data_IF_667381411799
#
_entry.id   IF_667381411799
#
_cell.length_a   1.000
_cell.length_b   1.000
_cell.length_c   1.000
_cell.angle_alpha   90.00
_cell.angle_beta   90.00
_cell.angle_gamma   90.00
#
_symmetry.space_group_name_H-M   'P 1'
#
loop_
_entity.id
_entity.type
_entity.pdbx_description
1 polymer ?
#
# COMPACT_ATOMS: atom_id res chain seq x y z
N UNK A 1 49.31 33.80 36.91
CA UNK A 1 48.68 33.13 35.93
C UNK A 1 47.43 33.57 35.07
N UNK A 2 47.27 33.46 33.77
CA UNK A 2 45.96 33.99 33.41
C UNK A 2 45.11 33.17 33.39
N UNK A 3 43.37 33.36 33.03
CA UNK A 3 42.77 32.38 33.28
C UNK A 3 42.37 31.85 31.94
N UNK A 4 42.05 30.74 31.67
CA UNK A 4 41.66 29.35 30.78
C UNK A 4 40.80 30.62 29.82
N UNK A 5 41.30 29.96 28.15
CA UNK A 5 39.50 30.79 27.30
C UNK A 5 38.77 30.26 27.23
N UNK A 6 37.26 30.62 27.33
CA UNK A 6 35.79 30.23 27.73
C UNK A 6 36.03 28.87 26.57
N UNK A 7 35.46 28.04 26.59
CA UNK A 7 35.37 26.93 26.07
C UNK A 7 34.11 27.68 24.52
N UNK A 8 34.76 26.78 23.79
CA UNK A 8 33.63 27.40 22.33
C UNK A 8 32.37 26.50 22.61
N UNK A 9 31.39 27.02 22.62
CA UNK A 9 29.86 26.34 22.37
C UNK A 9 30.57 24.76 21.19
N UNK A 10 30.30 24.00 21.67
CA UNK A 10 29.61 22.55 21.12
C UNK A 10 28.40 22.57 20.41
N UNK A 11 28.50 22.40 18.91
CA UNK A 11 27.68 22.50 17.91
C UNK A 11 26.61 21.56 18.29
N UNK A 12 25.15 21.81 17.74
CA UNK A 12 24.59 21.23 18.20
C UNK A 12 24.30 20.07 17.86
N UNK A 13 24.05 18.43 18.38
CA UNK A 13 23.72 17.21 17.62
C UNK A 13 22.89 17.36 16.74
N UNK A 14 23.29 16.66 16.02
CA UNK A 14 21.86 16.83 14.31
C UNK A 14 20.94 16.18 15.12
N UNK A 15 19.91 17.07 14.52
CA UNK A 15 18.64 16.09 14.64
C UNK A 15 18.41 14.89 14.45
N UNK A 16 17.48 14.11 15.26
CA UNK A 16 17.47 12.79 14.76
C UNK A 16 16.51 12.39 13.70
N UNK A 17 16.82 12.13 12.57
CA UNK A 17 16.16 11.82 11.11
C UNK A 17 14.46 11.60 11.35
N UNK A 18 13.39 12.21 10.55
CA UNK A 18 12.03 12.37 10.44
C UNK A 18 11.42 10.45 11.04
N UNK A 19 11.26 10.42 11.76
CA UNK A 19 10.08 8.81 12.22
C UNK A 19 8.94 8.68 11.59
N UNK A 20 9.25 7.75 10.14
CA UNK A 20 8.30 7.31 9.43
C UNK A 20 7.44 6.71 9.80
N UNK A 21 6.41 7.05 9.76
CA UNK A 21 4.88 6.68 10.41
C UNK A 21 4.57 5.71 9.26
N UNK A 22 3.28 5.00 9.12
CA UNK A 22 2.22 3.94 8.41
C UNK A 22 0.78 4.19 9.04
N UNK A 23 0.36 4.91 8.11
CA UNK A 23 -1.07 5.17 7.64
C UNK A 23 -1.27 3.44 7.47
N UNK A 24 -2.26 2.91 8.14
CA UNK A 24 -2.97 2.00 7.54
C UNK A 24 -4.11 2.42 6.78
N UNK A 25 -4.82 1.56 5.73
CA UNK A 25 -5.90 1.55 5.06
C UNK A 25 -6.72 1.49 6.12
N UNK A 26 -8.30 1.95 6.08
CA UNK A 26 -9.29 2.16 6.92
C UNK A 26 -10.70 1.58 5.88
N UNK A 27 -10.24 1.08 5.15
CA UNK A 27 -11.04 0.14 4.71
C UNK A 27 -10.89 -0.40 3.23
N UNK A 28 -11.52 -1.70 2.82
CA UNK A 28 -10.96 -1.67 1.25
C UNK A 28 -12.28 -2.53 0.59
N UNK A 29 -12.12 -2.17 -0.93
CA UNK A 29 -13.23 -3.39 -1.58
C UNK A 29 -12.39 -4.09 -2.53
N UNK A 30 -13.17 -4.87 -2.88
CA UNK A 30 -12.80 -6.12 -3.88
C UNK A 30 -12.92 -5.62 -5.29
N UNK A 31 -12.55 -6.61 -6.75
CA UNK A 31 -13.24 -6.35 -7.78
C UNK A 31 -14.97 -7.20 -7.60
N UNK A 32 -15.28 -7.31 -8.71
CA UNK A 32 -16.77 -7.87 -8.94
C UNK A 32 -16.49 -9.04 -8.58
N UNK A 33 -17.21 -9.86 -7.86
CA UNK A 33 -16.63 -11.01 -7.42
C UNK A 33 -16.11 -11.54 -5.82
N UNK A 34 -15.52 -10.64 -5.51
CA UNK A 34 -15.50 -10.23 -4.12
C UNK A 34 -16.83 -9.95 -3.56
N UNK A 35 -16.81 -11.08 -2.58
CA UNK A 35 -18.27 -10.71 -1.39
C UNK A 35 -17.81 -9.99 -0.67
N UNK A 36 -18.38 -8.56 -0.83
CA UNK A 36 -18.68 -8.07 0.59
C UNK A 36 -19.35 -8.13 1.43
N UNK A 37 -19.26 -8.54 2.85
CA UNK A 37 -20.12 -8.78 3.91
C UNK A 37 -21.24 -7.85 3.61
N UNK A 38 -23.23 -8.33 3.15
CA UNK A 38 -23.72 -7.58 3.68
C UNK A 38 -23.51 -7.41 5.05
N UNK A 39 -23.84 -6.01 5.91
CA UNK A 39 -23.62 -5.30 6.95
C UNK A 39 -23.91 -6.27 8.02
N UNK A 40 -25.10 -7.55 7.96
CA UNK A 40 -25.33 -8.43 9.15
C UNK A 40 -24.99 -9.53 9.14
N UNK A 41 -23.73 -10.65 8.12
CA UNK A 41 -23.25 -11.58 7.78
C UNK A 41 -21.67 -11.24 8.75
N UNK A 42 -21.44 -12.52 9.07
CA UNK A 42 -19.92 -12.85 10.31
C UNK A 42 -19.30 -12.44 8.40
N UNK A 43 -17.75 -11.60 9.07
CA UNK A 43 -17.00 -11.04 8.27
C UNK A 43 -15.97 -12.38 7.42
N UNK A 44 -16.47 -12.55 5.83
CA UNK A 44 -16.00 -13.40 5.27
C UNK A 44 -14.81 -13.94 4.69
N UNK A 45 -14.47 -14.76 5.07
CA UNK A 45 -13.13 -15.85 4.93
C UNK A 45 -12.42 -15.23 3.65
N UNK A 46 -11.06 -14.50 3.80
CA UNK A 46 -10.90 -14.06 2.06
C UNK A 46 -11.42 -12.74 1.68
N UNK A 47 -12.23 -12.14 2.46
CA UNK A 47 -12.34 -10.79 2.14
C UNK A 47 -11.96 -9.47 1.77
N UNK A 48 -12.18 -8.82 1.20
CA UNK A 48 -11.25 -6.80 1.18
C UNK A 48 -10.70 -6.82 2.11
N UNK A 49 -12.29 -6.55 3.13
CA UNK A 49 -12.37 -6.00 4.38
C UNK A 49 -10.75 -6.55 5.72
N UNK A 50 -10.51 -7.54 4.78
CA UNK A 50 -9.02 -7.85 5.94
C UNK A 50 -7.81 -7.14 5.08
N UNK A 51 -7.78 -6.17 4.46
CA UNK A 51 -6.73 -5.57 4.55
C UNK A 51 -6.66 -4.44 5.14
N UNK A 52 -7.98 -4.15 5.78
CA UNK A 52 -8.23 -3.06 6.16
C UNK A 52 -7.41 -2.90 7.67
N UNK A 53 -6.73 -2.08 8.21
CA UNK A 53 -6.17 -1.66 9.50
C UNK A 53 -4.44 -2.43 9.81
N UNK A 54 -3.99 -2.04 10.77
CA UNK A 54 -2.71 -3.11 10.68
C UNK A 54 -2.78 -4.16 10.70
N UNK A 55 -1.17 -4.88 10.44
CA UNK A 55 -1.37 -6.25 10.59
C UNK A 55 -2.12 -7.09 12.27
N UNK A 56 -3.04 -7.81 12.11
CA UNK A 56 -3.67 -8.58 13.04
C UNK A 56 -2.23 -8.98 13.63
N UNK A 57 -2.38 -9.49 15.10
CA UNK A 57 -1.39 -10.54 15.96
C UNK A 57 -0.94 -11.31 15.19
N UNK A 58 -2.16 -12.52 14.85
CA UNK A 58 -1.61 -13.43 13.88
C UNK A 58 -0.93 -13.30 13.12
N UNK A 59 -1.28 -12.19 11.95
CA UNK A 59 -0.13 -11.75 10.82
C UNK A 59 1.18 -12.21 11.25
N UNK A 60 1.40 -11.50 12.34
CA UNK A 60 2.70 -10.26 12.50
C UNK A 60 3.42 -11.93 13.56
N UNK A 61 2.88 -12.76 13.64
CA UNK A 61 3.55 -13.99 14.40
C UNK A 61 3.36 -15.54 13.91
N UNK A 62 2.83 -15.28 12.52
CA UNK A 62 3.04 -16.32 11.27
C UNK A 62 4.70 -16.36 10.98
N UNK A 63 5.14 -17.91 10.81
CA UNK A 63 6.45 -18.02 10.83
C UNK A 63 6.33 -18.56 9.16
N UNK A 64 5.77 -19.22 8.45
CA UNK A 64 5.42 -19.82 7.31
C UNK A 64 4.49 -19.05 6.58
N UNK A 65 4.95 -18.81 5.20
CA UNK A 65 4.46 -18.70 4.24
C UNK A 65 3.24 -19.58 3.55
N UNK A 66 1.93 -19.41 3.92
CA UNK A 66 1.08 -20.58 3.79
C UNK A 66 -0.34 -19.53 3.76
N UNK A 67 -1.79 -20.83 3.47
CA UNK A 67 -2.99 -19.91 3.08
C UNK A 67 -3.33 -19.75 4.47
N UNK A 68 -3.88 -18.21 4.72
CA UNK A 68 -4.37 -17.50 6.16
C UNK A 68 -5.73 -16.59 5.48
N UNK A 69 -6.57 -17.83 4.99
CA UNK A 69 -7.74 -16.97 4.65
C UNK A 69 -8.78 -16.13 6.28
N UNK A 70 -8.01 -16.49 7.09
CA UNK A 70 -9.18 -15.83 8.08
C UNK A 70 -8.58 -14.59 8.41
N UNK A 71 -7.36 -14.18 7.96
CA UNK A 71 -6.82 -13.22 8.26
C UNK A 71 -6.08 -12.36 6.99
N UNK A 72 -6.66 -12.73 6.28
CA UNK A 72 -6.12 -12.22 4.73
C UNK A 72 -7.03 -12.11 3.98
N UNK A 73 -7.07 -11.02 2.59
CA UNK A 73 -8.09 -10.96 1.25
C UNK A 73 -7.31 -11.93 0.46
N UNK A 74 -8.09 -12.63 -0.29
CA UNK A 74 -8.21 -13.39 -1.20
C UNK A 74 -8.90 -13.20 -2.07
N UNK A 75 -8.20 -12.66 -3.24
CA UNK A 75 -8.90 -12.22 -4.57
C UNK A 75 -9.96 -13.86 -5.11
N UNK A 76 -10.59 -13.11 -5.96
CA UNK A 76 -11.82 -13.73 -6.67
C UNK A 76 -10.85 -15.32 -7.06
N UNK A 77 -11.61 -16.03 -7.82
CA UNK A 77 -10.66 -17.50 -8.91
C UNK A 77 -11.00 -16.97 -10.08
N UNK A 78 -12.12 -16.35 -10.55
CA UNK A 78 -12.02 -16.11 -11.72
C UNK A 78 -12.86 -14.52 -12.16
N UNK A 79 -12.69 -13.67 -12.62
CA UNK A 79 -13.10 -12.69 -13.38
C UNK A 79 -11.72 -11.52 -12.34
N UNK A 80 -11.69 -10.28 -12.79
CA UNK A 80 -10.80 -9.46 -12.42
C UNK A 80 -10.21 -9.52 -11.05
N UNK A 81 -8.78 -9.65 -10.56
CA UNK A 81 -8.00 -9.61 -9.55
C UNK A 81 -7.68 -8.43 -8.84
N UNK A 82 -8.45 -7.89 -8.36
CA UNK A 82 -7.78 -6.75 -7.49
C UNK A 82 -8.27 -5.95 -6.36
N UNK A 83 -7.53 -5.41 -5.29
CA UNK A 83 -8.55 -4.62 -4.56
C UNK A 83 -7.82 -3.21 -4.34
N UNK A 84 -8.44 -2.46 -3.68
CA UNK A 84 -8.99 -1.05 -3.83
C UNK A 84 -8.89 -0.70 -2.16
N UNK A 85 -8.02 -0.84 -1.15
CA UNK A 85 -7.76 0.13 0.00
C UNK A 85 -7.76 1.45 0.25
N UNK A 86 -9.01 1.82 0.81
CA UNK A 86 -9.15 3.38 0.97
C UNK A 86 -8.10 3.71 2.31
N UNK A 87 -8.17 5.03 2.16
CA UNK A 87 -7.50 6.03 3.20
C UNK A 87 -8.50 7.29 3.37
N UNK A 88 -8.88 7.49 4.94
CA UNK A 88 -9.51 8.59 5.33
C UNK A 88 -9.07 9.21 6.62
N UNK A 89 -7.62 9.16 6.70
CA UNK A 89 -6.87 9.61 8.12
C UNK A 89 -7.13 11.31 7.66
N UNK A 90 -6.85 12.23 9.28
CA UNK A 90 -6.77 13.29 9.23
C UNK A 90 -5.71 13.76 10.19
N UNK A 91 -4.50 14.56 9.51
CA UNK A 91 -4.19 15.18 8.09
C UNK A 91 -4.10 13.80 7.17
N UNK A 92 -4.52 13.86 5.90
CA UNK A 92 -4.26 13.10 4.56
C UNK A 92 -3.13 12.78 4.49
N UNK A 93 -2.54 11.97 3.89
CA UNK A 93 -1.14 11.61 3.38
C UNK A 93 -1.48 12.39 1.91
N UNK A 94 -0.33 12.96 1.69
CA UNK A 94 -0.16 13.59 0.29
C UNK A 94 0.84 12.76 -0.64
N UNK A 95 0.74 12.49 -1.47
CA UNK A 95 1.79 11.94 -2.63
C UNK A 95 3.42 12.40 -2.21
N UNK A 96 3.44 13.40 -1.72
CA UNK A 96 4.86 13.72 -1.72
C UNK A 96 5.73 13.41 -0.16
N UNK A 97 4.06 12.97 0.64
CA UNK A 97 4.56 12.67 1.98
C UNK A 97 4.97 10.69 1.70
N UNK A 98 3.90 10.14 0.62
CA UNK A 98 4.46 8.96 0.33
C UNK A 98 5.42 8.46 -0.05
N UNK A 99 6.40 7.71 0.42
CA UNK A 99 7.61 6.99 -0.01
C UNK A 99 7.48 5.47 0.00
N UNK A 100 6.63 4.96 0.47
CA UNK A 100 6.34 3.49 -0.12
C UNK A 100 4.74 3.10 0.15
N UNK A 101 4.49 2.08 -0.37
CA UNK A 101 2.91 1.00 -0.30
C UNK A 101 3.62 -0.05 0.58
N UNK A 102 2.90 -0.46 1.49
CA UNK A 102 3.41 -1.01 2.21
C UNK A 102 2.21 -2.47 2.13
N UNK A 103 2.35 -3.53 1.52
CA UNK A 103 1.63 -4.86 1.49
C UNK A 103 2.26 -5.90 2.19
N UNK A 104 1.30 -6.34 3.46
CA UNK A 104 1.62 -7.70 3.81
C UNK A 104 1.16 -8.76 3.24
N UNK A 105 1.90 -9.88 3.02
CA UNK A 105 1.86 -10.91 2.36
C UNK A 105 2.00 -12.12 3.06
N UNK A 106 0.75 -12.77 3.36
CA UNK A 106 0.75 -14.38 3.79
C UNK A 106 1.02 -15.58 3.45
N UNK A 107 1.05 -15.59 1.73
CA UNK A 107 0.91 -16.40 1.14
C UNK A 107 0.90 -16.07 -0.22
N UNK A 108 2.50 -16.73 -1.17
CA UNK A 108 2.30 -16.00 -2.35
C UNK A 108 1.26 -16.55 -3.20
N UNK A 109 1.23 -17.84 -3.23
CA UNK A 109 0.32 -18.68 -3.97
C UNK A 109 1.10 -19.24 -5.68
N UNK A 110 0.62 -19.72 -6.48
CA UNK A 110 1.45 -20.10 -7.52
C UNK A 110 1.58 -18.87 -8.52
N UNK A 111 0.81 -17.57 -8.68
CA UNK A 111 0.87 -17.13 -9.53
C UNK A 111 2.55 -16.03 -9.59
N UNK A 112 2.76 -15.97 -10.80
CA UNK A 112 4.46 -15.21 -11.18
C UNK A 112 4.38 -14.48 -11.91
N UNK A 113 4.70 -12.79 -11.87
CA UNK A 113 4.54 -12.62 -10.58
C UNK A 113 2.98 -12.63 -9.81
N UNK A 114 2.97 -12.46 -8.13
CA UNK A 114 1.30 -12.43 -7.70
C UNK A 114 1.02 -11.46 -7.62
N UNK A 115 1.62 -10.58 -7.99
CA UNK A 115 1.06 -8.64 -7.91
C UNK A 115 1.82 -8.25 -9.18
N UNK A 116 0.81 -7.79 -9.97
CA UNK A 116 0.83 -7.43 -11.48
C UNK A 116 1.28 -6.00 -10.95
N UNK A 117 0.45 -5.01 -10.74
CA UNK A 117 0.72 -3.86 -10.16
C UNK A 117 0.06 -3.26 -9.18
N UNK A 118 0.38 -2.23 -8.79
CA UNK A 118 0.19 -1.28 -7.63
C UNK A 118 -0.07 0.36 -8.05
N UNK A 119 -0.94 1.20 -7.71
CA UNK A 119 -1.60 2.22 -8.46
C UNK A 119 -2.23 3.14 -7.26
N UNK A 120 -1.70 4.42 -6.97
CA UNK A 120 -2.17 5.73 -5.83
C UNK A 120 -3.45 5.98 -6.35
N UNK A 121 -4.72 6.15 -6.01
CA UNK A 121 -5.95 6.76 -6.53
C UNK A 121 -5.12 8.31 -5.41
N UNK A 122 -4.87 9.43 -6.53
CA UNK A 122 -4.97 11.02 -5.83
C UNK A 122 -6.10 11.64 -5.76
N UNK A 123 -6.25 12.92 -4.98
CA UNK A 123 -7.48 13.57 -4.84
C UNK A 123 -6.70 15.09 -5.07
N UNK A 124 -6.68 15.65 -6.01
CA UNK A 124 -6.37 17.17 -6.22
C UNK A 124 -7.75 17.70 -6.26
N UNK A 125 -7.83 19.24 -6.31
CA UNK A 125 -8.51 20.68 -6.28
C UNK A 125 -8.32 21.31 -7.46
N UNK A 126 -9.10 21.42 -8.77
CA UNK A 126 -9.18 22.15 -9.48
C UNK A 126 -9.53 23.67 -9.16
N UNK A 127 -9.29 24.37 -9.77
CA UNK A 127 -9.53 25.72 -10.02
C UNK A 127 -10.72 26.25 -9.24
N UNK A 128 -11.48 25.40 -9.65
CA UNK A 128 -13.27 25.96 -9.32
C UNK A 128 -13.57 25.15 -8.08
N UNK A 129 -12.59 24.34 -6.75
CA UNK A 129 -12.28 23.51 -6.09
C UNK A 129 -13.00 22.52 -5.85
N UNK A 130 -13.19 21.64 -7.09
CA UNK A 130 -13.94 21.02 -7.55
C UNK A 130 -13.01 19.29 -7.23
N UNK A 131 -13.26 18.11 -6.78
CA UNK A 131 -12.62 17.14 -6.32
C UNK A 131 -12.31 16.37 -7.98
N UNK A 132 -10.94 16.43 -7.94
CA UNK A 132 -10.35 15.52 -9.34
C UNK A 132 -10.01 14.53 -8.77
N UNK A 133 -10.07 13.01 -9.45
CA UNK A 133 -9.16 11.95 -8.95
C UNK A 133 -8.48 11.12 -10.24
N UNK A 134 -6.96 11.03 -9.96
CA UNK A 134 -6.68 10.42 -10.81
C UNK A 134 -5.66 8.97 -10.30
N UNK A 135 -5.44 7.91 -11.08
CA UNK A 135 -4.77 7.04 -10.64
C UNK A 135 -3.20 7.07 -11.13
N UNK A 136 -2.16 6.82 -10.20
CA UNK A 136 -0.74 6.83 -10.22
C UNK A 136 -0.18 5.52 -10.16
N UNK A 137 0.49 4.81 -10.88
CA UNK A 137 0.66 3.58 -11.21
C UNK A 137 2.16 3.64 -10.63
N UNK A 138 2.56 3.19 -9.21
CA UNK A 138 4.07 3.36 -8.49
C UNK A 138 4.50 2.26 -9.28
N UNK A 139 3.98 0.82 -9.55
CA UNK A 139 4.87 -0.43 -9.65
C UNK A 139 3.60 -1.30 -10.31
N UNK A 140 4.39 -1.65 -11.66
CA UNK A 140 4.28 -2.51 -13.01
C UNK A 140 4.78 -3.39 -13.15
N UNK A 141 5.23 -4.94 -13.20
CA UNK A 141 6.11 -5.34 -13.53
C UNK A 141 6.50 -5.69 -14.81
N UNK A 142 5.07 -4.84 -16.01
CA UNK A 142 5.66 -4.97 -17.15
C UNK A 142 6.57 -4.21 -17.36
N UNK A 143 6.84 -3.21 -16.69
CA UNK A 143 8.20 -2.63 -16.63
C UNK A 143 9.28 -3.04 -15.97
N UNK A 144 9.39 -4.40 -16.46
CA UNK A 144 10.90 -5.16 -15.96
C UNK A 144 10.92 -5.12 -14.48
N UNK A 145 10.28 -4.18 -13.42
CA UNK A 145 10.55 -4.30 -12.12
C UNK A 145 9.75 -5.81 -11.59
N UNK A 146 10.67 -6.64 -11.13
CA UNK A 146 9.89 -7.61 -10.61
C UNK A 146 10.44 -7.80 -9.16
N UNK A 147 9.81 -7.33 -8.35
CA UNK A 147 9.81 -7.15 -6.86
C UNK A 147 9.81 -8.95 -5.97
N UNK A 148 10.77 -9.66 -5.95
CA UNK A 148 10.67 -10.78 -5.08
C UNK A 148 10.15 -10.37 -3.59
N UNK A 149 8.52 -11.11 -3.43
CA UNK A 149 7.86 -10.80 -1.73
C UNK A 149 8.54 -11.79 -1.04
N UNK A 150 8.94 -10.69 0.36
CA UNK A 150 9.06 -12.01 1.47
C UNK A 150 7.77 -12.59 1.72
N UNK A 151 7.66 -13.70 2.50
CA UNK A 151 6.72 -13.96 2.90
C UNK A 151 7.03 -15.06 4.15
N UNK A 152 5.92 -14.93 5.28
CA UNK A 152 5.19 -14.32 5.67
C UNK A 152 6.06 -13.32 5.64
N UNK A 153 5.64 -11.70 5.13
CA UNK A 153 6.00 -10.33 5.41
C UNK A 153 5.24 -9.46 5.05
N UNK A 154 5.84 -8.03 5.17
CA UNK A 154 6.03 -6.59 5.27
C UNK A 154 6.61 -6.89 3.98
N UNK A 155 5.70 -5.83 2.27
CA UNK A 155 6.94 -5.99 1.45
C UNK A 155 6.86 -4.26 1.10
N UNK A 156 7.53 -3.64 0.48
CA UNK A 156 7.64 -1.86 0.43
C UNK A 156 7.81 -1.80 -0.85
N UNK A 157 6.73 -1.38 -1.22
CA UNK A 157 6.70 -0.96 -2.50
C UNK A 157 6.94 0.53 -2.59
N UNK A 158 8.41 0.87 -2.97
CA UNK A 158 8.87 2.39 -3.40
C UNK A 158 7.66 3.36 -4.41
N UNK A 159 7.43 4.25 -3.50
CA UNK A 159 6.64 5.46 -4.60
C UNK A 159 8.06 6.34 -5.41
N UNK A 160 8.47 6.33 -6.83
CA UNK A 160 9.23 6.86 -7.82
C UNK A 160 8.81 8.29 -7.48
N UNK A 161 10.02 9.03 -7.56
CA UNK A 161 10.08 10.35 -7.64
C UNK A 161 8.80 10.71 -8.73
N UNK A 162 8.24 11.99 -8.68
CA UNK A 162 7.49 12.13 -9.54
C UNK A 162 7.86 12.29 -11.29
N UNK A 163 9.22 12.80 -11.15
CA UNK A 163 9.79 12.93 -12.60
C UNK A 163 10.20 11.12 -13.40
N UNK A 164 9.76 10.35 -12.09
CA UNK A 164 9.66 9.25 -12.86
C UNK A 164 8.64 7.98 -13.00
N UNK A 165 7.79 9.14 -12.76
CA UNK A 165 5.90 8.42 -12.75
C UNK A 165 5.44 8.81 -14.15
N UNK A 166 4.28 7.94 -15.33
CA UNK A 166 3.62 8.47 -15.72
C UNK A 166 2.51 9.11 -15.12
N UNK A 167 2.47 10.40 -15.15
CA UNK A 167 1.54 11.01 -14.15
C UNK A 167 0.48 11.65 -15.48
N UNK A 168 -0.76 11.61 -14.61
CA UNK A 168 -1.92 11.67 -15.83
C UNK A 168 -1.64 13.02 -16.39
N UNK A 169 -2.82 13.23 -17.77
CA UNK A 169 -2.62 14.47 -18.57
C UNK A 169 -3.20 15.46 -17.30
N UNK A 170 -2.28 16.47 -17.52
CA UNK A 170 -2.79 17.98 -16.72
C UNK A 170 -1.95 17.64 -15.05
N UNK A 171 -1.85 17.20 -14.56
CA UNK A 171 -0.64 16.27 -13.39
C UNK A 171 0.38 16.67 -13.48
N UNK A 172 1.01 17.86 -12.98
CA UNK A 172 2.33 18.02 -12.69
C UNK A 172 2.82 17.71 -11.04
N UNK A 173 4.36 17.61 -11.56
CA UNK A 173 4.87 17.24 -10.00
C UNK A 173 4.88 17.80 -8.71
N UNK A 174 4.37 18.89 -8.78
CA UNK A 174 3.77 19.65 -7.39
C UNK A 174 2.28 19.33 -7.13
N UNK A 175 1.79 19.21 -8.33
CA UNK A 175 0.45 18.70 -8.31
C UNK A 175 0.14 17.10 -7.33
N UNK A 176 1.01 16.29 -7.60
CA UNK A 176 1.47 14.79 -7.04
C UNK A 176 1.52 15.32 -5.77
N UNK A 177 2.44 15.69 -5.56
CA UNK A 177 3.37 16.32 -3.90
C UNK A 177 2.43 16.67 -3.27
N UNK A 178 1.39 17.65 -3.49
CA UNK A 178 0.14 17.96 -2.95
C UNK A 178 -1.21 17.41 -2.79
N UNK A 179 -1.33 16.57 -3.66
CA UNK A 179 -2.52 15.41 -3.87
C UNK A 179 -2.80 14.73 -2.82
N UNK A 180 -4.20 15.23 -2.25
CA UNK A 180 -4.52 13.81 -0.91
C UNK A 180 -4.28 12.07 -1.89
N UNK A 181 -3.85 11.11 -0.90
CA UNK A 181 -3.81 9.85 -1.08
C UNK A 181 -4.81 9.33 -0.84
N UNK A 182 -5.79 8.87 -1.73
CA UNK A 182 -7.05 8.41 -0.88
C UNK A 182 -7.74 6.91 -1.21
N UNK A 183 -6.60 6.47 -2.25
CA UNK A 183 -6.73 4.88 -2.22
C UNK A 183 -5.27 4.20 -2.96
N UNK A 184 -5.24 2.73 -2.63
CA UNK A 184 -4.07 2.39 -3.29
C UNK A 184 -4.83 0.71 -3.92
N UNK A 185 -4.66 0.76 -5.15
CA UNK A 185 -5.37 -0.46 -5.92
C UNK A 185 -4.05 -1.44 -6.22
N UNK A 186 -4.60 -2.38 -5.98
CA UNK A 186 -3.08 -3.42 -5.68
C UNK A 186 -3.80 -4.32 -7.12
N UNK A 187 -3.23 -4.88 -7.63
CA UNK A 187 -3.81 -5.70 -9.34
C UNK A 187 -2.99 -7.13 -9.00
N UNK A 188 -3.61 -8.20 -9.31
CA UNK A 188 -3.09 -9.28 -8.97
C UNK A 188 -2.91 -10.23 -10.58
N UNK A 189 -2.10 -10.78 -10.33
CA UNK A 189 -2.31 -11.57 -11.76
C UNK A 189 -3.28 -12.69 -12.32
N UNK A 190 -3.52 -12.46 -13.43
CA UNK A 190 -4.46 -13.07 -14.52
C UNK A 190 -4.28 -14.64 -15.08
N UNK A 191 -3.36 -15.11 -14.27
CA UNK A 191 -2.76 -16.86 -14.55
C UNK A 191 -4.18 -17.31 -13.88
N UNK A 192 -3.72 -18.43 -14.16
CA UNK A 192 -4.47 -19.41 -14.05
C UNK A 192 -4.36 -20.46 -12.90
N UNK A 193 -5.36 -20.88 -12.35
CA UNK A 193 -5.66 -21.11 -11.11
C UNK A 193 -6.16 -22.38 -10.54
N UNK A 194 -5.53 -23.97 -10.30
CA UNK A 194 -5.91 -24.97 -10.15
C UNK A 194 -6.65 -25.59 -8.84
N UNK A 195 -5.62 -25.23 -7.98
CA UNK A 195 -6.05 -25.83 -6.51
C UNK A 195 -6.90 -24.65 -5.60
N UNK A 196 -7.78 -24.05 -6.56
CA UNK A 196 -8.78 -22.92 -6.15
C UNK A 196 -8.04 -21.39 -4.79
N UNK A 197 -8.29 -21.33 -3.48
CA UNK A 197 -8.07 -20.09 -3.29
C UNK A 197 -6.59 -20.26 -2.75
N UNK A 198 -6.41 -21.43 -2.33
CA UNK A 198 -4.58 -21.31 -2.20
C UNK A 198 -3.50 -21.39 -2.83
N UNK A 199 -4.00 -21.08 -4.57
CA UNK A 199 -3.37 -20.87 -5.22
C UNK A 199 -3.03 -19.02 -5.96
N UNK A 200 -4.04 -18.76 -4.98
CA UNK A 200 -3.68 -17.29 -4.93
C UNK A 200 -3.09 -16.77 -3.70
N UNK A 201 -2.85 -14.90 -4.10
CA UNK A 201 -1.82 -14.68 -2.89
C UNK A 201 -2.98 -14.28 -1.69
N UNK A 202 -2.26 -14.27 -0.45
CA UNK A 202 -3.38 -13.75 0.41
C UNK A 202 -2.58 -12.30 1.60
N UNK A 203 -3.26 -11.78 0.93
CA UNK A 203 -2.63 -9.92 1.29
C UNK A 203 -3.11 -9.34 2.45
N UNK A 204 -3.13 -9.17 3.73
CA UNK A 204 -3.24 -9.46 5.38
C UNK A 204 -3.86 -7.56 5.68
N UNK A 205 -2.49 -6.40 4.95
CA UNK A 205 -2.88 -5.15 5.24
C UNK A 205 -2.28 -4.33 3.75
N UNK A 206 -2.63 -3.22 4.07
CA UNK A 206 -2.16 -1.94 3.23
C UNK A 206 -2.07 -0.99 3.90
N UNK A 207 -0.68 -0.72 3.88
CA UNK A 207 -0.48 0.88 4.10
C UNK A 207 0.32 1.77 3.46
N UNK A 208 0.09 3.12 3.64
CA UNK A 208 1.29 4.05 2.89
C UNK A 208 2.19 4.26 4.09
N UNK A 209 3.79 4.26 3.84
CA UNK A 209 4.37 4.84 4.48
C UNK A 209 4.88 6.28 3.90
N UNK A 210 4.98 7.32 5.54
CA UNK A 210 4.74 8.58 4.88
C UNK A 210 5.83 9.26 6.16
N UNK A 211 6.14 10.26 5.20
CA UNK A 211 7.31 11.23 5.86
C UNK A 211 7.58 12.59 6.27
#
# INVERSE_FOLDING_TARGET
HPPPPPSSPTPPPPSPPPRSAVYWATSAAGSKGDAVPASNKPQQLGGPGNLAGPPKSKVLKAQECAPAGAVSWIPPITGSRFATAYFNQTPAATGGQVYAVVVYVMNKGILDPPITSIALQLRTYNAKREAVTSWVTIYDVSSGQKEELACPGANHFAVPAPTALQLPVGMTSSGFNTADVIAVRININMGAVHAGKADLPHLASVGLVVV
#
